data_IF_673213000317
#
_entry.id   IF_673213000317
#
_cell.length_a   1.000
_cell.length_b   1.000
_cell.length_c   1.000
_cell.angle_alpha   90.00
_cell.angle_beta   90.00
_cell.angle_gamma   90.00
#
_symmetry.space_group_name_H-M   'P 1'
#
loop_
_entity.id
_entity.type
_entity.pdbx_description
1 polymer ?
#
# COMPACT_ATOMS: atom_id res chain seq x y z
N UNK A 1 -27.16 -23.62 6.17
CA UNK A 1 -26.68 -23.45 7.40
C UNK A 1 -27.71 -23.44 8.75
N UNK A 2 -27.29 -24.00 9.76
CA UNK A 2 -28.15 -24.12 11.03
C UNK A 2 -28.56 -23.19 11.98
N UNK A 3 -27.85 -22.16 11.86
CA UNK A 3 -28.29 -20.94 12.44
C UNK A 3 -27.48 -19.98 11.65
N UNK A 4 -28.46 -18.63 11.81
CA UNK A 4 -28.11 -17.63 11.38
C UNK A 4 -27.63 -16.63 12.24
N UNK A 5 -26.26 -15.98 12.18
CA UNK A 5 -25.25 -14.95 13.14
C UNK A 5 -26.43 -13.84 13.33
N UNK A 6 -26.23 -13.30 14.10
CA UNK A 6 -26.76 -11.92 14.82
C UNK A 6 -26.89 -10.86 13.84
N UNK A 7 -25.82 -10.61 13.01
CA UNK A 7 -25.92 -9.32 11.71
C UNK A 7 -26.82 -9.63 10.61
N UNK A 8 -26.46 -10.91 10.27
CA UNK A 8 -27.17 -11.37 9.40
C UNK A 8 -29.02 -11.93 9.73
N UNK A 9 -29.03 -12.19 10.94
CA UNK A 9 -30.70 -12.21 11.77
C UNK A 9 -30.75 -11.26 11.67
N UNK A 10 -30.41 -9.62 11.80
CA UNK A 10 -31.17 -8.20 12.14
C UNK A 10 -31.01 -7.43 10.60
N UNK A 11 -30.54 -8.05 9.15
CA UNK A 11 -30.02 -7.41 8.49
C UNK A 11 -29.66 -6.37 8.43
N UNK A 12 -28.73 -6.73 9.08
CA UNK A 12 -27.51 -5.42 9.67
C UNK A 12 -27.13 -4.97 8.45
N UNK A 13 -26.45 -4.05 7.56
CA UNK A 13 -25.42 -3.50 7.05
C UNK A 13 -24.24 -4.04 7.24
N UNK A 14 -23.40 -4.82 6.96
CA UNK A 14 -22.14 -4.86 7.44
C UNK A 14 -21.59 -3.65 6.29
N UNK A 15 -20.78 -2.64 6.60
CA UNK A 15 -19.93 -1.29 6.07
C UNK A 15 -18.01 -1.78 6.56
N UNK A 16 -17.64 -1.49 5.42
CA UNK A 16 -16.23 -2.28 5.89
C UNK A 16 -15.52 -1.02 4.92
N UNK A 17 -14.48 -0.78 5.35
CA UNK A 17 -13.03 -0.49 4.19
C UNK A 17 -11.90 -1.23 3.66
N UNK A 18 -11.64 -1.14 2.70
CA UNK A 18 -10.36 -2.00 2.22
C UNK A 18 -8.55 -0.94 1.92
N UNK A 19 -7.95 -1.25 3.18
CA UNK A 19 -6.47 -0.76 3.34
C UNK A 19 -5.62 -1.85 2.54
N UNK A 20 -4.65 -0.78 1.53
CA UNK A 20 -3.82 -1.20 0.34
C UNK A 20 -2.18 -0.82 1.90
N UNK A 21 -1.64 -1.85 1.72
CA UNK A 21 -0.23 -1.89 2.67
C UNK A 21 0.74 -2.04 1.86
N UNK A 22 1.85 -1.38 0.92
CA UNK A 22 3.07 -1.67 0.76
C UNK A 22 4.08 -1.92 1.91
N UNK A 23 4.67 -3.40 1.71
CA UNK A 23 5.25 -3.83 2.32
C UNK A 23 6.75 -4.17 1.58
N UNK A 24 7.79 -3.80 2.79
CA UNK A 24 9.22 -3.87 1.88
C UNK A 24 9.38 -4.89 2.47
N UNK A 25 9.65 -5.94 1.38
CA UNK A 25 10.17 -7.58 2.13
C UNK A 25 11.63 -7.70 1.74
N UNK A 26 12.32 -6.70 1.67
CA UNK A 26 13.60 -6.63 2.11
C UNK A 26 14.20 -6.25 3.79
N UNK A 27 12.61 -6.33 4.39
CA UNK A 27 12.77 -6.27 6.07
C UNK A 27 11.71 -7.26 6.61
N UNK A 28 12.21 -7.33 8.21
CA UNK A 28 11.18 -8.29 8.60
C UNK A 28 9.36 -7.62 8.32
N UNK A 29 8.66 -8.25 7.90
CA UNK A 29 7.00 -8.45 8.01
C UNK A 29 6.75 -8.23 8.90
N UNK A 30 5.75 -6.83 9.11
CA UNK A 30 4.98 -6.27 9.83
C UNK A 30 4.47 -7.08 10.67
N UNK A 31 4.38 -7.52 12.21
CA UNK A 31 3.10 -8.32 12.89
C UNK A 31 2.30 -7.72 13.31
N UNK A 32 1.85 -6.37 13.61
CA UNK A 32 0.83 -5.29 13.85
C UNK A 32 0.74 -4.25 12.98
N UNK A 33 -0.76 -3.26 12.06
CA UNK A 33 -0.64 -2.05 11.96
C UNK A 33 -1.59 -1.84 12.46
N UNK A 34 -1.49 -0.14 12.67
CA UNK A 34 -2.23 0.46 13.31
C UNK A 34 -2.81 1.45 12.09
N UNK A 35 -4.39 1.44 12.28
CA UNK A 35 -5.04 1.62 11.80
C UNK A 35 -6.07 3.36 12.59
N UNK A 36 -5.84 4.56 12.25
CA UNK A 36 -6.23 5.78 13.11
C UNK A 36 -7.82 6.45 12.33
N UNK A 37 -8.40 6.29 13.10
CA UNK A 37 -9.59 6.56 12.31
C UNK A 37 -9.67 8.38 12.67
N UNK A 38 -10.22 9.36 12.26
CA UNK A 38 -9.78 10.37 12.16
C UNK A 38 -11.30 11.07 12.99
N UNK A 39 -10.96 12.17 14.33
CA UNK A 39 -12.36 12.66 14.66
C UNK A 39 -13.17 13.31 13.13
N UNK A 40 -14.86 12.42 13.37
CA UNK A 40 -15.53 13.03 12.46
C UNK A 40 -16.60 13.71 13.39
N UNK A 41 -17.03 14.83 13.71
CA UNK A 41 -18.07 15.58 14.37
C UNK A 41 -17.52 15.43 15.71
N UNK A 42 -19.06 14.57 16.54
CA UNK A 42 -18.28 14.64 18.27
C UNK A 42 -17.48 12.94 18.40
N UNK A 43 -17.16 12.76 17.36
CA UNK A 43 -16.57 11.22 17.59
C UNK A 43 -15.02 11.24 17.33
N UNK A 44 -14.67 10.58 19.18
CA UNK A 44 -13.40 10.63 19.55
C UNK A 44 -12.51 10.09 18.60
N UNK A 45 -11.09 10.40 17.92
CA UNK A 45 -10.41 9.16 17.54
C UNK A 45 -10.31 8.17 17.92
N UNK A 46 -9.95 6.91 17.05
CA UNK A 46 -9.86 6.21 17.59
C UNK A 46 -8.57 5.31 16.62
N UNK A 47 -7.71 5.16 17.37
CA UNK A 47 -6.79 4.01 17.38
C UNK A 47 -6.90 2.30 16.97
N UNK A 48 -6.99 1.66 16.02
CA UNK A 48 -7.16 0.12 15.97
C UNK A 48 -5.93 -0.51 16.01
N UNK A 49 -5.48 -1.38 16.76
CA UNK A 49 -3.71 -2.08 16.62
C UNK A 49 -4.23 -3.92 16.32
N UNK A 50 -4.07 -3.58 14.58
CA UNK A 50 -4.71 -5.29 13.98
C UNK A 50 -3.52 -6.05 13.94
N UNK A 51 -3.85 -6.94 14.22
CA UNK A 51 -2.45 -8.27 14.39
C UNK A 51 -2.61 -8.55 12.97
N UNK A 52 -1.39 -8.87 12.56
CA UNK A 52 -1.04 -9.53 11.14
C UNK A 52 -0.75 -10.67 11.01
N UNK A 53 -1.55 -11.69 10.07
CA UNK A 53 -1.42 -13.09 10.44
C UNK A 53 -0.96 -13.46 8.60
N UNK A 54 0.35 -14.13 8.82
CA UNK A 54 0.45 -14.34 7.20
C UNK A 54 0.22 -15.90 7.23
N UNK A 55 -0.52 -16.43 5.69
CA UNK A 55 -0.94 -17.68 5.77
C UNK A 55 0.15 -18.52 5.40
N UNK A 56 0.89 -17.95 4.46
CA UNK A 56 2.75 -18.71 4.14
C UNK A 56 3.16 -17.23 3.66
N UNK A 57 4.41 -17.39 3.73
CA UNK A 57 5.51 -16.47 3.60
C UNK A 57 6.48 -16.83 2.29
N UNK A 58 6.43 -16.20 1.17
CA UNK A 58 7.25 -16.48 0.23
C UNK A 58 8.68 -16.72 0.04
N UNK A 59 8.89 -17.87 -0.44
CA UNK A 59 10.93 -17.34 -0.40
C UNK A 59 10.85 -16.51 -0.91
N UNK A 60 12.16 -15.88 -0.51
CA UNK A 60 12.67 -14.71 -0.59
C UNK A 60 14.30 -14.92 -1.38
N UNK A 61 14.63 -14.64 -2.88
CA UNK A 61 16.05 -14.94 -3.08
C UNK A 61 16.68 -13.62 -2.53
N UNK A 62 17.99 -14.14 -1.91
CA UNK A 62 18.98 -13.10 -1.75
C UNK A 62 19.59 -12.74 -2.79
N UNK A 63 19.11 -13.28 -3.95
CA UNK A 63 20.33 -12.53 -4.91
C UNK A 63 19.64 -11.74 -5.94
N UNK A 64 18.34 -11.62 -6.45
CA UNK A 64 17.84 -10.79 -6.62
C UNK A 64 16.67 -9.60 -6.35
N UNK A 65 16.55 -10.10 -4.76
CA UNK A 65 15.13 -9.27 -3.72
C UNK A 65 13.84 -9.65 -3.95
N UNK A 66 13.77 -10.15 -5.46
CA UNK A 66 12.20 -11.13 -5.54
C UNK A 66 11.64 -12.29 -4.55
N UNK A 67 10.19 -12.22 -4.69
CA UNK A 67 9.57 -12.93 -4.20
C UNK A 67 9.01 -14.58 -4.96
N UNK A 68 8.73 -15.78 -4.34
CA UNK A 68 8.65 -16.91 -4.61
C UNK A 68 9.41 -18.02 -5.74
N UNK A 69 10.77 -17.51 -5.54
CA UNK A 69 11.95 -18.41 -5.50
C UNK A 69 12.63 -18.18 -4.64
N UNK A 70 13.95 -19.67 -3.92
CA UNK A 70 14.99 -19.36 -3.59
C UNK A 70 16.56 -19.45 -4.77
N UNK A 71 17.10 -19.07 -4.15
CA UNK A 71 18.64 -18.62 -5.19
C UNK A 71 19.34 -19.50 -6.08
N UNK A 72 18.74 -20.58 -5.92
CA UNK A 72 19.12 -21.79 -6.67
C UNK A 72 18.28 -21.84 -8.10
N UNK A 73 17.36 -21.45 -8.03
CA UNK A 73 16.21 -20.80 -9.02
C UNK A 73 16.03 -19.48 -9.65
N UNK A 74 17.16 -18.45 -9.04
CA UNK A 74 16.65 -17.54 -9.67
C UNK A 74 17.35 -17.29 -11.13
N UNK A 75 16.39 -16.99 -12.02
CA UNK A 75 16.28 -16.48 -13.36
C UNK A 75 17.38 -15.58 -13.56
N UNK A 76 17.52 -14.34 -12.49
CA UNK A 76 18.53 -13.29 -12.83
C UNK A 76 19.90 -14.01 -12.15
N UNK A 77 20.20 -14.92 -11.54
CA UNK A 77 21.16 -15.56 -11.55
C UNK A 77 21.86 -16.55 -12.53
N UNK A 78 20.75 -17.00 -13.14
CA UNK A 78 20.95 -17.75 -14.49
C UNK A 78 21.64 -17.18 -15.93
N UNK A 79 21.14 -15.67 -15.77
CA UNK A 79 21.21 -14.69 -17.28
C UNK A 79 22.16 -14.46 -16.68
N UNK A 80 23.44 -14.69 -16.00
CA UNK A 80 24.95 -13.47 -16.23
C UNK A 80 25.37 -14.09 -17.37
N UNK A 81 25.13 -14.41 -18.39
CA UNK A 81 25.57 -14.46 -19.75
C UNK A 81 25.03 -14.09 -20.70
N UNK A 82 23.80 -13.56 -20.37
CA UNK A 82 23.09 -12.75 -21.49
C UNK A 82 22.18 -11.31 -20.49
N UNK A 83 22.94 -10.61 -20.25
CA UNK A 83 22.31 -8.68 -19.62
C UNK A 83 21.22 -8.41 -21.24
N UNK A 84 20.07 -8.69 -20.85
CA UNK A 84 19.45 -7.96 -21.32
C UNK A 84 18.64 -7.46 -20.72
N UNK A 85 18.97 -5.55 -20.93
CA UNK A 85 18.20 -4.67 -20.11
C UNK A 85 16.88 -4.62 -20.32
N UNK A 86 15.94 -5.01 -19.63
CA UNK A 86 14.84 -4.62 -19.69
C UNK A 86 14.10 -3.15 -19.05
N UNK A 87 13.93 -2.22 -19.52
CA UNK A 87 13.87 -0.95 -18.97
C UNK A 87 12.62 -1.07 -17.78
N UNK A 88 12.47 -1.29 -16.90
CA UNK A 88 11.25 -1.02 -15.55
C UNK A 88 10.70 0.23 -16.03
N UNK A 89 9.45 0.36 -16.28
CA UNK A 89 8.30 1.34 -16.73
C UNK A 89 7.99 1.59 -15.27
N UNK A 90 9.03 2.61 -15.21
CA UNK A 90 8.26 3.25 -13.52
C UNK A 90 6.73 4.16 -13.74
N UNK A 91 5.73 3.43 -13.17
CA UNK A 91 4.67 4.21 -13.00
C UNK A 91 4.61 5.07 -11.77
N UNK A 92 5.39 6.62 -12.37
CA UNK A 92 4.82 7.79 -11.76
C UNK A 92 3.39 8.04 -11.01
N UNK A 93 2.60 8.20 -10.39
CA UNK A 93 1.82 8.50 -9.96
C UNK A 93 1.60 10.37 -9.89
N UNK A 94 1.01 10.80 -11.04
CA UNK A 94 0.83 11.83 -10.93
C UNK A 94 0.24 12.70 -9.68
N UNK A 95 0.70 13.02 -8.77
CA UNK A 95 -0.02 14.10 -7.34
C UNK A 95 -0.54 15.80 -8.43
N UNK A 96 -1.81 15.32 -8.67
CA UNK A 96 -2.43 16.81 -8.56
C UNK A 96 -2.70 17.77 -7.79
N UNK A 97 -1.20 18.60 -7.95
CA UNK A 97 -1.36 19.90 -7.22
C UNK A 97 -2.75 20.62 -8.20
N UNK A 98 -3.84 20.49 -7.00
CA UNK A 98 -4.80 21.50 -7.81
C UNK A 98 -4.32 23.12 -8.36
N UNK A 99 -5.54 23.58 -9.21
CA UNK A 99 -5.21 24.75 -9.35
C UNK A 99 -5.13 25.85 -8.17
N UNK A 100 -3.84 26.61 -8.33
CA UNK A 100 -4.04 28.09 -7.21
C UNK A 100 -4.52 29.09 -8.84
N UNK A 101 -5.37 29.45 -8.58
CA UNK A 101 -6.09 30.87 -9.43
C UNK A 101 -5.13 31.80 -9.33
N UNK A 102 -4.34 31.99 -10.56
CA UNK A 102 -3.75 33.53 -10.99
C UNK A 102 -4.12 34.16 -10.17
N UNK A 103 -3.90 35.02 -9.34
CA UNK A 103 -3.65 36.39 -8.47
C UNK A 103 -2.88 37.40 -9.52
N UNK A 104 -3.63 38.02 -10.37
CA UNK A 104 -3.01 39.65 -11.05
C UNK A 104 -2.72 40.10 -10.29
N UNK A 105 -1.76 40.96 -10.06
CA UNK A 105 -1.37 42.85 -9.41
C UNK A 105 -0.31 42.85 -10.72
N UNK A 106 -0.86 44.02 -11.36
CA UNK A 106 -0.02 44.54 -12.67
C UNK A 106 1.17 45.62 -11.39
N UNK A 107 2.61 45.88 -12.00
CA UNK A 107 3.00 47.04 -11.28
C UNK A 107 3.05 48.28 -12.14
N UNK A 108 2.99 49.21 -11.86
CA UNK A 108 2.78 50.68 -13.01
C UNK A 108 4.14 51.17 -12.21
N UNK A 109 4.97 51.62 -13.30
CA UNK A 109 5.78 52.87 -13.75
C UNK A 109 6.42 53.95 -12.71
N UNK A 110 7.63 54.37 -13.40
CA UNK A 110 8.27 54.75 -12.79
C UNK A 110 7.85 56.33 -12.51
N UNK A 111 8.98 57.08 -11.68
CA UNK A 111 9.33 58.43 -11.43
C UNK A 111 10.70 58.63 -11.08
#
# INVERSE_FOLDING_TARGET
PLYSDNVTRNCLRIDYVRVCILVDFAKEPPKHVVVVCPTVGDQPCSAYRLAVEYEWSPAKCSWCGSLGHVDVHCPLKRNHTKRTQVPMAVYVLKENRGDQPRATSSVPVEQ
#
